data_IF_459737430404
#
_entry.id   IF_459737430404
#
_cell.length_a   1.000
_cell.length_b   1.000
_cell.length_c   1.000
_cell.angle_alpha   90.00
_cell.angle_beta   90.00
_cell.angle_gamma   90.00
#
_symmetry.space_group_name_H-M   'P 1'
#
loop_
_entity.id
_entity.type
_entity.pdbx_description
1 polymer ?
#
# COMPACT_ATOMS: atom_id res chain seq x y z
N UNK A 1 -2.35 -6.87 -12.48
CA UNK A 1 -3.04 -7.90 -11.80
C UNK A 1 -3.81 -7.37 -10.35
N UNK A 2 -4.39 -7.01 -9.89
CA UNK A 2 -4.48 -6.20 -8.67
C UNK A 2 -3.96 -7.09 -7.41
N UNK A 3 -3.81 -5.97 -6.59
CA UNK A 3 -3.11 -6.38 -5.26
C UNK A 3 -4.21 -5.58 -4.72
N UNK A 4 -5.37 -6.41 -4.36
CA UNK A 4 -6.32 -5.08 -3.50
C UNK A 4 -6.50 -5.21 -2.22
N UNK A 5 -5.15 -6.32 -0.90
CA UNK A 5 -5.50 -6.27 0.52
C UNK A 5 -4.21 -6.90 0.67
N UNK A 6 -4.17 -6.92 2.40
CA UNK A 6 -3.17 -7.69 2.72
C UNK A 6 -2.78 -9.26 1.78
N UNK A 7 -2.12 -9.71 1.43
CA UNK A 7 -1.16 -11.18 1.40
C UNK A 7 -2.19 -11.28 0.06
N UNK A 8 -2.42 -10.59 -0.75
CA UNK A 8 -3.71 -10.53 -1.83
C UNK A 8 -4.90 -11.27 -1.65
N UNK A 9 -5.65 -10.72 -0.22
CA UNK A 9 -6.72 -10.69 -0.04
C UNK A 9 -7.06 -11.80 0.96
N UNK A 10 -8.24 -12.17 0.95
CA UNK A 10 -8.69 -13.49 2.77
C UNK A 10 -7.90 -14.96 2.79
N UNK A 11 -7.24 -14.92 1.66
CA UNK A 11 -6.68 -16.51 1.53
C UNK A 11 -5.13 -16.03 1.56
N UNK A 12 -4.48 -15.22 1.99
CA UNK A 12 -3.22 -14.78 1.87
C UNK A 12 -1.92 -15.81 0.84
N UNK A 13 -2.74 -15.29 -0.34
CA UNK A 13 -1.92 -16.64 -1.20
C UNK A 13 -0.31 -15.89 -1.31
N UNK A 14 -0.40 -14.54 -1.40
CA UNK A 14 0.94 -13.99 -1.33
C UNK A 14 1.68 -13.83 -3.18
N UNK A 15 0.47 -14.36 -3.97
CA UNK A 15 1.14 -15.08 -4.97
C UNK A 15 -0.02 -14.47 -6.47
N UNK A 16 0.53 -14.38 -7.36
CA UNK A 16 0.16 -14.13 -8.17
C UNK A 16 0.50 -14.99 -9.71
N UNK A 17 -1.14 -15.53 -9.91
CA UNK A 17 -1.00 -16.96 -10.64
C UNK A 17 -0.32 -16.64 -12.19
N UNK A 18 -0.02 -15.52 -12.73
CA UNK A 18 0.47 -15.28 -13.84
C UNK A 18 1.96 -14.79 -13.74
N UNK A 19 2.97 -14.34 -12.68
CA UNK A 19 3.67 -14.05 -12.09
C UNK A 19 4.88 -15.09 -13.00
N UNK A 20 5.20 -14.01 -13.97
CA UNK A 20 6.93 -14.50 -14.35
C UNK A 20 7.70 -13.56 -14.41
N UNK A 21 9.35 -13.57 -14.06
CA UNK A 21 10.46 -12.78 -14.40
C UNK A 21 10.62 -12.58 -16.02
N UNK A 22 10.33 -13.67 -16.41
CA UNK A 22 9.99 -13.81 -17.47
C UNK A 22 12.00 -13.60 -18.38
N UNK A 23 13.17 -13.78 -17.54
CA UNK A 23 14.78 -13.45 -17.47
C UNK A 23 15.02 -14.36 -19.14
N UNK A 24 15.70 -14.32 -19.96
CA UNK A 24 16.40 -14.97 -21.10
C UNK A 24 17.20 -15.20 -20.46
N UNK A 25 18.17 -16.26 -21.46
CA UNK A 25 19.42 -16.19 -21.15
C UNK A 25 20.44 -14.62 -21.59
N UNK A 26 21.17 -14.44 -21.02
CA UNK A 26 21.88 -12.65 -21.42
C UNK A 26 21.23 -11.84 -20.94
N UNK A 27 19.86 -12.23 -20.14
CA UNK A 27 19.43 -10.64 -19.83
C UNK A 27 19.28 -10.45 -18.51
N UNK A 28 19.43 -9.33 -18.25
CA UNK A 28 19.18 -8.84 -16.76
C UNK A 28 18.15 -8.60 -16.61
N UNK A 29 17.56 -8.20 -14.73
CA UNK A 29 16.59 -7.64 -14.26
C UNK A 29 17.27 -6.37 -13.72
N UNK A 30 16.36 -5.51 -13.42
CA UNK A 30 16.60 -4.26 -12.83
C UNK A 30 15.45 -4.36 -11.64
N UNK A 31 15.57 -3.75 -10.36
CA UNK A 31 14.99 -3.51 -9.44
C UNK A 31 14.64 -1.62 -9.15
N UNK A 32 14.17 -1.09 -8.63
CA UNK A 32 13.89 -0.01 -8.20
C UNK A 32 13.63 -0.09 -6.60
N UNK A 33 14.14 0.10 -6.24
CA UNK A 33 13.77 0.00 -4.88
C UNK A 33 13.71 1.22 -3.34
N UNK A 34 13.00 1.57 -2.51
CA UNK A 34 13.11 3.34 -1.48
C UNK A 34 12.94 2.61 -0.15
N UNK A 35 13.79 2.84 0.64
CA UNK A 35 13.45 2.93 1.62
C UNK A 35 12.44 3.24 2.43
N UNK A 36 11.31 3.31 3.19
CA UNK A 36 10.43 4.11 3.56
C UNK A 36 10.60 3.76 5.10
N UNK A 37 10.57 4.68 6.14
CA UNK A 37 10.55 4.16 7.34
C UNK A 37 8.73 4.03 8.16
N UNK A 38 8.67 2.75 8.66
CA UNK A 38 7.39 2.43 9.21
C UNK A 38 6.55 2.57 8.25
N UNK A 39 6.76 1.73 6.90
CA UNK A 39 5.84 1.32 6.07
C UNK A 39 4.88 0.25 6.56
N UNK A 40 4.16 -0.40 6.72
CA UNK A 40 3.06 -1.39 7.43
C UNK A 40 2.23 -1.94 5.71
N UNK A 41 2.10 -1.54 4.60
CA UNK A 41 1.61 -2.33 3.81
C UNK A 41 1.68 -1.28 2.25
N UNK A 42 1.35 -2.14 1.29
CA UNK A 42 1.44 -1.79 -0.14
C UNK A 42 0.44 -2.51 -0.41
N UNK A 43 -0.87 -1.85 -1.38
CA UNK A 43 -1.84 -2.29 -2.47
C UNK A 43 -1.13 -2.00 -3.78
N UNK A 44 -1.70 -2.62 -4.91
CA UNK A 44 -1.50 -2.05 -6.10
C UNK A 44 -2.89 -2.69 -7.05
N UNK A 45 -3.52 -1.78 -7.13
CA UNK A 45 -5.50 -2.25 -7.80
C UNK A 45 -5.02 -2.37 -9.49
N UNK A 46 -4.41 -1.45 -9.56
CA UNK A 46 -4.00 -1.59 -11.24
C UNK A 46 -2.75 -0.77 -11.77
N UNK A 47 -2.01 -1.64 -12.63
CA UNK A 47 -0.60 -1.28 -13.17
C UNK A 47 -0.04 0.02 -12.76
N UNK A 48 -1.00 1.51 -12.67
CA UNK A 48 -0.50 2.65 -12.35
C UNK A 48 -0.68 2.88 -11.31
N UNK A 49 -1.39 2.16 -10.65
CA UNK A 49 -1.61 2.67 -8.86
C UNK A 49 -0.65 1.94 -8.00
N UNK A 50 -0.22 2.68 -7.13
CA UNK A 50 0.75 1.72 -5.90
C UNK A 50 0.77 2.86 -4.69
N UNK A 51 -0.24 2.26 -3.87
CA UNK A 51 -0.41 2.79 -2.59
C UNK A 51 0.20 2.13 -1.12
N UNK A 52 0.70 3.02 -0.42
CA UNK A 52 1.49 2.78 0.69
C UNK A 52 0.80 3.43 1.99
N UNK A 53 0.52 2.28 3.08
CA UNK A 53 0.01 2.58 4.33
C UNK A 53 1.57 3.15 5.21
N UNK A 54 1.65 4.56 5.57
CA UNK A 54 2.82 4.75 6.36
C UNK A 54 2.15 4.73 8.05
N UNK A 55 3.00 5.03 8.80
CA UNK A 55 1.91 5.49 10.01
C UNK A 55 3.59 5.73 11.33
N UNK A 56 3.31 6.87 12.19
CA UNK A 56 4.68 6.68 13.46
C UNK A 56 4.56 5.76 14.29
N UNK A 57 4.88 5.85 15.09
CA UNK A 57 5.13 4.86 16.51
C UNK A 57 4.45 5.50 17.85
N UNK A 58 4.07 4.97 19.26
CA UNK A 58 3.89 5.34 20.32
C UNK A 58 2.22 5.48 20.39
N UNK A 59 1.74 5.66 21.22
CA UNK A 59 0.50 5.76 22.40
C UNK A 59 -0.74 6.73 21.63
N UNK A 60 -0.09 7.54 20.69
CA UNK A 60 -0.94 8.84 20.06
C UNK A 60 -0.41 9.00 18.39
N UNK A 61 0.14 7.88 17.60
CA UNK A 61 0.22 7.22 16.68
C UNK A 61 -0.68 7.71 15.41
N UNK A 62 -0.17 8.59 13.97
CA UNK A 62 -0.94 9.43 13.42
C UNK A 62 -0.31 7.62 12.01
N UNK A 63 -1.63 7.60 11.00
CA UNK A 63 -1.35 6.79 9.50
C UNK A 63 -1.39 7.76 8.43
N UNK A 64 -0.97 7.39 7.30
CA UNK A 64 -0.92 8.00 6.01
C UNK A 64 -0.75 7.40 5.36
N UNK A 65 -1.52 8.05 3.87
CA UNK A 65 -1.25 6.77 2.55
C UNK A 65 -0.92 7.60 1.58
N UNK A 66 0.46 7.29 0.82
CA UNK A 66 1.38 7.80 -0.32
C UNK A 66 0.63 6.83 -1.36
N UNK A 67 0.23 8.03 -2.75
CA UNK A 67 0.62 7.47 -3.49
C UNK A 67 1.92 7.46 -4.58
N UNK A 68 2.23 6.18 -5.19
CA UNK A 68 3.60 6.07 -5.38
C UNK A 68 3.72 6.03 -6.43
N UNK A 69 4.45 6.29 -7.48
CA UNK A 69 4.51 5.94 -9.19
C UNK A 69 5.23 4.81 -8.96
N UNK A 70 4.79 3.89 -9.93
CA UNK A 70 4.80 2.10 -9.81
C UNK A 70 6.11 1.85 -9.92
N UNK A 71 6.75 2.84 -11.24
CA UNK A 71 8.23 2.46 -11.27
C UNK A 71 9.23 3.18 -10.63
N UNK A 72 9.26 4.44 -10.29
CA UNK A 72 10.12 5.32 -9.55
C UNK A 72 10.44 5.54 -8.13
N UNK A 73 8.95 4.80 -7.58
CA UNK A 73 8.52 4.66 -6.31
C UNK A 73 8.85 6.17 -5.28
N UNK A 74 8.71 7.43 -6.17
CA UNK A 74 8.42 8.51 -6.07
C UNK A 74 7.14 8.66 -4.96
N UNK A 75 7.08 10.03 -4.41
CA UNK A 75 5.45 9.90 -3.63
C UNK A 75 4.90 11.09 -4.87
N UNK A 76 3.87 10.69 -5.61
CA UNK A 76 2.86 11.68 -6.47
C UNK A 76 1.96 12.30 -5.30
N UNK A 77 1.33 11.32 -4.35
CA UNK A 77 0.38 12.24 -3.41
C UNK A 77 0.58 11.65 -2.19
N UNK A 78 -0.04 12.47 -1.15
CA UNK A 78 -0.14 12.08 0.33
C UNK A 78 -1.89 12.30 0.74
N UNK A 79 -1.84 11.93 1.76
CA UNK A 79 -3.53 11.64 2.12
C UNK A 79 -3.23 12.85 3.19
N UNK A 80 -4.27 13.50 4.09
CA UNK A 80 -3.97 13.84 5.22
C UNK A 80 -3.38 13.16 6.43
N UNK A 81 -2.90 13.66 7.91
CA UNK A 81 -2.31 12.71 8.90
C UNK A 81 -4.19 11.92 9.51
N UNK A 82 -4.10 10.51 9.65
CA UNK A 82 -5.23 10.07 9.67
C UNK A 82 -4.80 9.71 11.67
N UNK A 83 -5.86 9.63 12.52
CA UNK A 83 -5.69 9.15 13.96
C UNK A 83 -5.38 7.57 13.80
N UNK A 84 -4.29 7.64 14.84
CA UNK A 84 -4.27 6.13 14.99
C UNK A 84 -4.74 5.51 16.13
N UNK A 85 -4.83 6.37 17.48
CA UNK A 85 -4.42 5.57 18.82
C UNK A 85 -3.39 4.99 19.10
N UNK A 86 -2.84 3.84 20.34
CA UNK A 86 -1.50 3.14 19.94
C UNK A 86 -1.38 2.28 19.11
N UNK A 87 -0.16 2.82 18.78
CA UNK A 87 0.57 1.91 17.67
C UNK A 87 0.54 0.77 17.24
N UNK A 88 -0.65 0.03 16.54
CA UNK A 88 -1.16 -0.85 16.34
C UNK A 88 -0.58 -1.43 14.87
N UNK A 89 0.19 -2.03 14.49
CA UNK A 89 0.29 -1.91 12.40
C UNK A 89 -1.42 -2.69 12.01
N UNK A 90 -1.65 -2.08 11.28
CA UNK A 90 -3.33 -2.37 11.16
C UNK A 90 -2.80 -2.77 9.28
N UNK A 91 -4.15 -2.71 8.27
CA UNK A 91 -3.33 -2.61 6.79
C UNK A 91 -4.41 -1.49 6.37
N UNK A 92 -4.35 -1.60 5.17
CA UNK A 92 -4.74 -0.84 3.71
C UNK A 92 -5.27 -1.75 2.59
N UNK A 93 -6.84 -1.36 2.24
CA UNK A 93 -7.20 -2.34 1.23
C UNK A 93 -8.13 -1.60 0.34
N UNK A 94 -8.33 -1.89 -1.11
CA UNK A 94 -9.36 -1.26 -1.99
C UNK A 94 -10.25 -2.07 -2.13
N UNK A 95 -11.49 -1.42 -1.66
CA UNK A 95 -12.97 -2.50 -1.43
C UNK A 95 -13.18 -1.95 -3.54
N UNK A 96 -14.28 -2.84 -3.59
CA UNK A 96 -14.79 -2.84 -5.14
C UNK A 96 -15.91 -1.47 -5.17
N UNK A 97 -15.89 -0.99 -4.36
CA UNK A 97 -16.44 0.84 -4.50
C UNK A 97 -15.53 1.85 -5.31
N UNK A 98 -13.84 1.11 -5.13
CA UNK A 98 -12.76 2.00 -5.81
C UNK A 98 -12.35 2.83 -4.57
N UNK A 99 -12.92 2.54 -3.16
CA UNK A 99 -12.60 3.62 -2.00
C UNK A 99 -11.07 2.58 -1.00
N UNK A 100 -10.39 3.28 -0.68
CA UNK A 100 -9.21 2.43 0.12
C UNK A 100 -10.08 3.09 1.70
N UNK A 101 -9.52 2.16 2.05
CA UNK A 101 -10.11 1.29 3.82
C UNK A 101 -8.74 1.31 4.60
N UNK A 102 -8.58 2.31 5.36
CA UNK A 102 -7.19 2.38 6.00
C UNK A 102 -7.47 1.74 7.65
N UNK A 103 -6.71 0.72 8.57
CA UNK A 103 -7.20 -0.24 9.54
C UNK A 103 -5.65 0.66 10.14
N UNK A 104 -5.26 1.24 10.90
CA UNK A 104 -4.14 1.51 11.99
C UNK A 104 -4.83 1.97 13.65
N UNK A 105 -3.75 1.35 14.26
CA UNK A 105 -4.21 1.31 15.71
C UNK A 105 -5.72 0.66 16.09
N UNK A 106 -6.32 1.68 16.74
CA UNK A 106 -7.95 1.74 16.91
C UNK A 106 -8.56 2.33 16.31
N UNK A 107 -8.02 2.74 15.19
CA UNK A 107 -9.12 3.63 13.95
C UNK A 107 -9.28 2.85 12.85
N UNK A 108 -10.37 3.22 12.03
CA UNK A 108 -10.94 2.95 10.21
C UNK A 108 -11.08 4.19 9.86
N UNK A 109 -10.38 4.07 8.59
CA UNK A 109 -10.44 5.23 7.68
C UNK A 109 -11.24 4.82 6.29
N UNK A 110 -12.23 5.94 5.69
CA UNK A 110 -11.96 5.41 4.31
C UNK A 110 -11.47 7.23 3.62
N UNK A 111 -11.14 6.72 2.43
CA UNK A 111 -10.27 7.87 1.21
C UNK A 111 -10.64 6.83 0.17
N UNK A 112 -11.10 8.35 -0.87
CA UNK A 112 -11.23 8.06 -2.08
C UNK A 112 -9.93 7.45 -2.46
N UNK A 113 -9.64 7.56 -3.87
CA UNK A 113 -8.61 7.07 -5.03
C UNK A 113 -7.50 8.26 -4.74
N UNK A 114 -7.79 9.42 -4.75
CA UNK A 114 -7.25 10.65 -4.86
C UNK A 114 -6.84 11.18 -3.52
N UNK A 115 -7.21 10.33 -2.53
CA UNK A 115 -6.47 10.48 -1.23
C UNK A 115 -7.17 11.23 0.19
N UNK A 116 -8.49 11.65 -0.43
CA UNK A 116 -9.56 12.78 0.58
C UNK A 116 -10.83 11.85 1.45
N UNK A 117 -11.16 12.11 2.14
CA UNK A 117 -11.53 11.48 3.54
C UNK A 117 -13.25 11.44 2.86
#
# INVERSE_FOLDING_TARGET
MAWLAEDAGPRRQQWSASAQLGVGTGESMQATHRSMMVLTMVVSPSPDEVFALCHTGGDDAESWVERLHPTTLETIAASERLRGGPAWPGGIAVHDSGDLHVVFGNHAHRLTRDLQR
#
